data_IF_502199880492
#
_entry.id   IF_502199880492
#
_cell.length_a   1.000
_cell.length_b   1.000
_cell.length_c   1.000
_cell.angle_alpha   90.00
_cell.angle_beta   90.00
_cell.angle_gamma   90.00
#
_symmetry.space_group_name_H-M   'P 1'
#
loop_
_entity.id
_entity.type
_entity.pdbx_description
1 polymer ?
#
# COMPACT_ATOMS: atom_id res chain seq x y z
N UNK A 1 -15.36 -10.08 -22.39
CA UNK A 1 -15.01 -9.92 -22.11
C UNK A 1 -14.49 -10.90 -20.60
N UNK A 2 -13.90 -11.25 -20.80
CA UNK A 2 -13.28 -11.92 -19.97
C UNK A 2 -12.40 -11.44 -19.79
N UNK A 3 -11.57 -10.65 -19.96
CA UNK A 3 -10.26 -9.89 -19.71
C UNK A 3 -10.37 -9.19 -18.80
N UNK A 4 -11.62 -8.31 -18.76
CA UNK A 4 -12.19 -7.24 -17.85
C UNK A 4 -11.74 -7.26 -16.89
N UNK A 5 -12.29 -8.32 -15.74
CA UNK A 5 -11.71 -8.60 -14.44
C UNK A 5 -10.66 -8.05 -14.22
N UNK A 6 -9.19 -8.62 -14.93
CA UNK A 6 -8.34 -8.23 -14.66
C UNK A 6 -7.96 -6.49 -14.05
N UNK A 7 -8.54 -5.73 -15.05
CA UNK A 7 -8.73 -4.53 -14.96
C UNK A 7 -9.81 -3.71 -14.37
N UNK A 8 -9.46 -3.99 -13.19
CA UNK A 8 -10.33 -2.93 -12.00
C UNK A 8 -9.57 -1.80 -12.67
N UNK A 9 -11.15 -0.27 -12.40
CA UNK A 9 -10.27 0.78 -12.95
C UNK A 9 -9.42 0.86 -11.86
N UNK A 10 -8.57 1.80 -12.40
CA UNK A 10 -7.91 2.89 -11.56
C UNK A 10 -8.19 4.09 -11.17
N UNK A 11 -8.26 4.75 -10.20
CA UNK A 11 -8.49 6.41 -9.94
C UNK A 11 -7.31 7.06 -9.31
N UNK A 12 -7.17 8.54 -9.98
CA UNK A 12 -5.98 8.73 -9.48
C UNK A 12 -6.06 9.73 -8.30
N UNK A 13 -5.60 9.84 -7.13
CA UNK A 13 -6.29 10.10 -6.14
C UNK A 13 -5.01 10.30 -4.81
N UNK A 14 -4.90 11.17 -4.18
CA UNK A 14 -3.66 11.60 -3.48
C UNK A 14 -4.00 11.43 -1.87
N UNK A 15 -3.94 10.33 -1.88
CA UNK A 15 -4.30 10.03 -0.23
C UNK A 15 -2.95 9.70 0.74
N UNK A 16 -2.99 10.65 2.18
CA UNK A 16 -1.98 9.62 3.02
C UNK A 16 -2.14 8.47 3.13
N UNK A 17 -0.67 8.00 3.06
CA UNK A 17 -1.00 6.41 3.33
C UNK A 17 0.18 6.05 4.41
N UNK A 18 0.89 5.16 5.85
CA UNK A 18 1.37 4.95 6.27
C UNK A 18 1.78 3.62 6.13
N UNK A 19 2.93 2.96 5.58
CA UNK A 19 3.33 2.00 5.79
C UNK A 19 4.09 1.29 6.95
N UNK A 20 3.76 0.01 7.45
CA UNK A 20 4.52 -0.51 8.25
C UNK A 20 4.88 -2.34 7.19
N UNK A 21 6.28 -2.15 7.38
CA UNK A 21 6.54 -3.70 6.64
C UNK A 21 6.48 -4.47 7.87
N UNK A 22 5.92 -5.76 7.35
CA UNK A 22 5.88 -7.11 7.98
C UNK A 22 6.57 -7.79 7.24
N UNK A 23 7.66 -8.68 7.58
CA UNK A 23 8.55 -9.69 7.08
C UNK A 23 8.00 -11.07 7.35
N UNK A 24 8.22 -12.02 7.20
CA UNK A 24 7.53 -13.31 7.20
C UNK A 24 8.42 -14.10 7.54
N UNK A 25 9.16 -14.53 8.79
CA UNK A 25 10.43 -14.89 9.01
C UNK A 25 9.66 -16.28 9.67
N UNK A 26 10.19 -17.31 9.40
CA UNK A 26 10.03 -18.60 9.91
C UNK A 26 10.62 -18.40 11.35
N UNK A 27 12.13 -18.57 12.05
CA UNK A 27 12.07 -18.35 13.14
C UNK A 27 11.64 -17.07 13.89
N UNK A 28 10.91 -16.63 13.57
CA UNK A 28 10.42 -15.24 14.55
C UNK A 28 10.81 -15.68 15.42
N UNK A 29 10.71 -15.92 16.14
CA UNK A 29 11.02 -16.45 17.43
C UNK A 29 10.99 -15.22 18.23
N UNK A 30 11.73 -14.44 18.06
CA UNK A 30 12.16 -13.73 18.53
C UNK A 30 11.33 -13.03 19.85
N UNK A 31 10.68 -13.61 19.77
CA UNK A 31 10.27 -12.89 20.72
C UNK A 31 10.17 -12.38 21.61
N UNK A 32 10.74 -12.08 21.81
CA UNK A 32 10.81 -11.15 22.72
C UNK A 32 11.19 -9.58 22.63
N UNK A 33 12.04 -9.45 21.67
CA UNK A 33 12.17 -8.16 21.59
C UNK A 33 11.86 -8.20 20.27
N UNK A 34 11.25 -9.17 19.43
CA UNK A 34 10.88 -8.96 18.18
C UNK A 34 9.75 -8.10 18.01
N UNK A 35 8.97 -7.67 18.95
CA UNK A 35 8.60 -6.70 19.01
C UNK A 35 8.84 -5.31 18.33
N UNK A 36 9.99 -5.27 18.88
CA UNK A 36 10.17 -3.94 18.50
C UNK A 36 10.71 -4.15 17.20
N UNK A 37 11.32 -5.47 16.46
CA UNK A 37 11.41 -4.60 15.18
C UNK A 37 10.05 -4.57 14.51
N UNK A 38 9.41 -5.09 14.85
CA UNK A 38 8.08 -4.43 13.55
C UNK A 38 7.95 -3.26 14.10
N UNK A 39 7.99 -2.79 15.01
CA UNK A 39 7.58 -1.08 14.66
C UNK A 39 8.39 -0.59 14.12
N UNK A 40 9.59 -0.36 14.25
CA UNK A 40 10.38 0.60 13.42
C UNK A 40 10.48 0.21 11.88
N UNK A 41 9.84 -0.67 11.93
CA UNK A 41 9.71 -0.54 9.77
C UNK A 41 8.53 0.47 9.57
N UNK A 42 8.89 1.49 9.55
CA UNK A 42 7.41 2.60 8.91
C UNK A 42 8.13 3.25 7.99
N UNK A 43 6.98 3.83 7.14
CA UNK A 43 7.53 4.84 6.47
C UNK A 43 6.16 5.57 5.84
N UNK A 44 6.29 6.67 5.54
CA UNK A 44 5.24 7.09 5.29
C UNK A 44 5.34 7.92 3.41
N UNK A 45 4.01 7.80 3.10
CA UNK A 45 3.75 7.72 1.46
C UNK A 45 2.28 8.54 1.20
N UNK A 46 1.68 8.67 0.08
CA UNK A 46 0.77 8.87 -0.55
C UNK A 46 0.40 8.18 -1.93
N UNK A 47 -0.79 7.87 -1.76
CA UNK A 47 -1.25 7.26 -3.23
C UNK A 47 -1.14 8.03 -3.93
N UNK A 48 -0.77 7.50 -5.39
CA UNK A 48 -0.95 8.31 -6.92
C UNK A 48 -2.11 7.64 -7.46
N UNK A 49 -2.43 6.31 -7.35
CA UNK A 49 -4.06 6.09 -7.75
C UNK A 49 -4.13 4.49 -6.78
N UNK A 50 -5.93 4.55 -7.33
CA UNK A 50 -6.12 3.55 -6.35
C UNK A 50 -7.26 2.34 -7.40
N UNK A 51 -7.55 1.45 -6.97
CA UNK A 51 -8.60 0.35 -7.24
C UNK A 51 -8.68 -0.56 -5.84
N UNK A 52 -9.82 -1.31 -7.18
CA UNK A 52 -10.50 -2.34 -6.00
C UNK A 52 -9.33 -3.42 -5.81
N UNK A 53 -8.40 -3.60 -6.53
CA UNK A 53 -7.57 -4.54 -6.07
C UNK A 53 -6.31 -4.03 -5.54
N UNK A 54 -5.78 -2.84 -5.68
CA UNK A 54 -4.65 -2.66 -5.54
C UNK A 54 -3.89 -1.00 -5.39
N UNK A 55 -3.18 -1.02 -5.01
CA UNK A 55 -2.72 0.98 -4.70
C UNK A 55 -1.16 1.24 -5.78
N UNK A 56 -1.21 2.42 -6.37
CA UNK A 56 0.40 2.90 -6.30
C UNK A 56 0.48 3.55 -5.28
N UNK A 57 1.56 3.40 -4.80
CA UNK A 57 1.89 4.47 -3.74
C UNK A 57 3.19 5.08 -4.25
N UNK A 58 3.60 6.41 -3.78
CA UNK A 58 4.49 6.99 -3.87
C UNK A 58 5.20 7.30 -2.31
N UNK A 59 6.53 6.71 -2.20
CA UNK A 59 7.29 6.52 -1.02
C UNK A 59 8.52 7.07 -0.88
N UNK A 60 9.20 7.71 -0.23
CA UNK A 60 10.29 8.37 -0.05
C UNK A 60 11.50 7.33 -0.14
N UNK A 61 11.35 5.68 0.13
CA UNK A 61 12.40 5.52 -0.10
C UNK A 61 11.87 3.72 0.04
N UNK A 62 12.46 2.72 -0.60
CA UNK A 62 11.72 1.34 -0.19
C UNK A 62 12.71 0.45 0.84
N UNK A 63 14.12 1.27 1.59
CA UNK A 63 14.60 0.22 2.49
C UNK A 63 13.88 1.62 3.83
N UNK A 64 13.65 0.18 4.45
CA UNK A 64 13.66 0.92 6.21
C UNK A 64 13.60 -0.14 6.96
N UNK A 65 15.06 0.66 8.16
CA UNK A 65 15.82 0.21 8.92
C UNK A 65 16.82 -1.18 8.40
N UNK A 66 16.85 -0.90 7.13
CA UNK A 66 17.71 -2.12 6.56
C UNK A 66 17.34 -2.89 5.76
N UNK A 67 15.86 -2.95 5.37
CA UNK A 67 15.34 -3.73 5.05
C UNK A 67 14.47 -3.41 3.76
N UNK A 68 14.25 -3.79 2.71
CA UNK A 68 13.77 -3.66 1.31
C UNK A 68 12.03 -4.16 1.82
N UNK A 69 11.45 -2.88 1.27
CA UNK A 69 9.95 -3.06 1.72
C UNK A 69 9.59 -4.03 -0.28
N UNK A 70 10.19 -4.48 -0.69
CA UNK A 70 10.19 -4.49 -2.01
C UNK A 70 10.05 -6.37 -2.28
N UNK A 71 10.94 -7.08 -1.27
CA UNK A 71 10.97 -7.96 -1.17
C UNK A 71 9.99 -8.79 -1.32
N UNK A 72 10.45 -10.90 -1.69
CA UNK A 72 9.93 -11.18 -1.60
C UNK A 72 9.48 -11.76 0.05
N UNK A 73 7.91 -11.85 0.48
CA UNK A 73 7.35 -12.47 1.54
C UNK A 73 7.13 -11.38 2.37
N UNK A 74 6.89 -9.98 1.79
CA UNK A 74 7.42 -8.47 2.45
C UNK A 74 5.64 -8.44 2.28
N UNK A 75 5.12 -8.56 3.90
CA UNK A 75 3.66 -7.88 3.83
C UNK A 75 3.68 -5.84 4.55
N UNK A 76 3.14 -5.40 3.75
CA UNK A 76 2.98 -4.16 3.60
C UNK A 76 1.57 -4.00 4.68
N UNK A 77 1.55 -3.68 5.82
CA UNK A 77 0.25 -2.38 6.55
C UNK A 77 -0.24 -1.37 6.04
N UNK A 78 -0.94 -0.43 5.29
CA UNK A 78 -1.15 0.32 5.13
C UNK A 78 -2.52 0.97 5.69
N UNK A 79 -2.04 1.76 6.29
CA UNK A 79 -3.21 2.70 6.67
C UNK A 79 -3.07 3.83 6.46
N UNK A 80 -4.25 3.81 5.40
CA UNK A 80 -4.82 4.93 4.37
C UNK A 80 -6.06 5.38 4.88
N UNK A 81 -5.47 6.66 4.77
CA UNK A 81 -6.21 7.75 5.43
C UNK A 81 -8.08 7.99 4.37
N UNK A 82 -8.90 7.79 4.29
CA UNK A 82 -9.90 8.11 3.83
C UNK A 82 -10.30 9.58 4.21
N UNK A 83 -11.25 10.23 3.64
CA UNK A 83 -11.89 11.65 4.16
C UNK A 83 -12.40 10.88 5.50
N UNK A 84 -13.18 9.97 5.35
CA UNK A 84 -14.29 9.29 6.55
C UNK A 84 -13.70 8.76 7.87
N UNK A 85 -11.49 8.65 7.21
CA UNK A 85 -11.05 8.09 8.32
C UNK A 85 -10.34 7.14 8.18
N UNK A 86 -9.21 6.39 9.00
CA UNK A 86 -8.14 5.72 8.41
C UNK A 86 -8.96 3.98 8.02
N UNK A 87 -8.59 3.41 6.99
CA UNK A 87 -8.59 1.98 6.94
C UNK A 87 -7.40 1.42 6.85
N UNK A 88 -7.15 0.46 7.06
CA UNK A 88 -6.14 -0.99 7.93
C UNK A 88 -6.21 -1.62 6.34
N UNK A 89 -5.04 -2.09 5.43
CA UNK A 89 -5.23 -2.59 4.17
C UNK A 89 -4.06 -3.61 4.36
N UNK A 90 -3.83 -5.00 3.98
CA UNK A 90 -2.83 -5.28 3.77
C UNK A 90 -2.66 -6.00 2.36
N UNK A 91 -1.09 -5.69 1.90
CA UNK A 91 -1.12 -5.28 0.62
C UNK A 91 0.22 -6.19 0.63
N UNK A 92 0.79 -7.13 -0.62
CA UNK A 92 1.99 -6.97 -0.91
C UNK A 92 2.58 -6.09 -2.20
N UNK A 93 3.91 -5.84 -1.97
CA UNK A 93 4.49 -4.92 -2.89
C UNK A 93 4.70 -5.85 -4.12
N UNK A 94 4.03 -5.60 -5.32
CA UNK A 94 4.30 -6.13 -6.49
C UNK A 94 5.31 -5.62 -7.42
N UNK A 95 5.80 -4.75 -7.42
CA UNK A 95 6.46 -3.67 -8.48
C UNK A 95 6.90 -2.43 -7.77
N UNK A 96 7.89 -1.97 -7.93
CA UNK A 96 8.63 -0.94 -7.92
C UNK A 96 9.49 0.17 -8.91
N UNK A 97 9.42 1.41 -9.02
CA UNK A 97 10.16 1.70 -10.25
C UNK A 97 10.89 3.30 -9.29
N UNK A 98 11.84 3.71 -9.48
CA UNK A 98 12.66 5.08 -9.16
C UNK A 98 11.50 6.23 -9.78
N UNK A 99 11.20 7.22 -9.03
CA UNK A 99 10.53 8.81 -9.49
C UNK A 99 11.67 9.54 -9.95
N UNK A 100 13.02 9.27 -10.31
CA UNK A 100 13.95 10.17 -10.88
C UNK A 100 13.41 10.18 -12.66
N UNK A 101 13.13 9.19 -12.49
CA UNK A 101 12.65 9.00 -14.57
C UNK A 101 11.42 10.44 -15.19
N UNK A 102 10.98 11.00 -13.56
CA UNK A 102 10.05 12.45 -13.78
C UNK A 102 11.12 13.41 -13.37
N UNK A 103 12.17 13.34 -13.24
CA UNK A 103 13.11 14.42 -13.30
C UNK A 103 12.99 14.97 -12.42
N UNK A 104 12.15 15.44 -11.30
CA UNK A 104 12.31 16.16 -9.98
C UNK A 104 12.24 15.53 -8.83
N UNK A 105 11.58 14.82 -9.14
CA UNK A 105 11.24 13.99 -7.66
C UNK A 105 12.20 12.80 -7.16
N UNK A 106 12.36 13.12 -6.01
CA UNK A 106 13.22 11.64 -5.75
C UNK A 106 12.14 10.67 -5.08
N UNK A 107 11.98 9.57 -4.85
CA UNK A 107 11.17 8.42 -4.15
C UNK A 107 11.18 7.40 -5.26
N UNK A 108 10.12 6.69 -5.05
CA UNK A 108 9.60 5.49 -5.48
C UNK A 108 8.24 5.18 -5.70
N UNK A 109 7.67 4.68 -6.59
CA UNK A 109 6.64 4.54 -6.76
C UNK A 109 6.58 2.55 -6.93
N UNK A 110 5.53 2.58 -5.79
CA UNK A 110 5.20 1.54 -5.58
C UNK A 110 3.83 0.42 -5.84
N UNK A 111 3.39 -0.37 -6.26
CA UNK A 111 2.57 -1.16 -7.05
C UNK A 111 2.15 -2.23 -6.00
N UNK A 112 1.23 -1.91 -5.51
CA UNK A 112 0.68 -3.03 -3.97
C UNK A 112 0.22 -3.85 -4.43
N UNK A 113 -0.59 -5.01 -4.11
CA UNK A 113 -1.44 -5.86 -4.89
C UNK A 113 -2.60 -6.08 -3.13
N UNK A 114 -3.93 -5.92 -3.37
CA UNK A 114 -4.53 -5.62 -2.01
C UNK A 114 -4.49 -7.27 -1.62
N UNK A 115 -4.30 -7.79 -0.15
CA UNK A 115 -4.65 -9.29 0.20
C UNK A 115 -5.12 -9.37 1.28
N UNK A 116 -5.82 -8.45 1.42
CA UNK A 116 -6.56 -8.66 3.04
C UNK A 116 -7.18 -7.10 3.57
N UNK A 117 -8.38 -6.90 3.66
CA UNK A 117 -8.90 -6.33 4.23
C UNK A 117 -10.35 -6.17 5.18
N UNK A 118 -10.29 -5.70 6.54
CA UNK A 118 -11.95 -6.58 7.30
C UNK A 118 -12.96 -5.94 6.03
N UNK A 119 -14.11 -6.82 6.77
CA UNK A 119 -15.39 -6.11 6.18
C UNK A 119 -15.48 -5.41 6.22
N UNK A 120 -15.35 -4.41 7.58
CA UNK A 120 -15.65 -3.05 7.39
C UNK A 120 -15.10 -2.09 6.82
N UNK A 121 -13.67 -2.40 7.11
CA UNK A 121 -12.60 -1.67 6.06
C UNK A 121 -12.84 -1.41 4.60
N UNK A 122 -13.13 -2.68 3.88
CA UNK A 122 -13.61 -2.84 2.77
C UNK A 122 -14.78 -2.66 2.67
N UNK A 123 -15.90 -2.23 2.91
CA UNK A 123 -17.14 -1.46 2.93
C UNK A 123 -16.51 0.03 2.51
N UNK A 124 -16.12 0.33 3.67
CA UNK A 124 -15.63 2.04 3.69
C UNK A 124 -14.86 2.26 2.41
N UNK A 125 -13.67 1.05 1.97
CA UNK A 125 -12.77 1.24 1.11
C UNK A 125 -13.97 1.10 -0.51
N UNK A 126 -15.03 0.26 -0.30
CA UNK A 126 -15.61 0.30 -1.51
C UNK A 126 -16.91 1.47 -1.84
N UNK A 127 -17.17 2.30 -0.83
CA UNK A 127 -17.68 3.30 -0.18
C UNK A 127 -16.86 4.34 -1.48
N UNK A 128 -15.76 4.47 -0.95
CA UNK A 128 -15.27 6.04 -1.43
C UNK A 128 -14.42 5.49 -3.03
N UNK A 129 -14.51 4.47 -3.41
CA UNK A 129 -14.68 4.38 -4.63
C UNK A 129 -15.30 4.08 -5.87
N UNK A 130 -16.75 3.94 -4.69
CA UNK A 130 -17.94 4.95 -5.75
C UNK A 130 -18.03 6.24 -5.58
N UNK A 131 -17.36 6.73 -5.07
CA UNK A 131 -17.83 8.26 -4.71
C UNK A 131 -16.65 8.93 -6.18
N UNK A 132 -15.29 8.17 -6.32
CA UNK A 132 -14.68 8.91 -6.76
C UNK A 132 -15.20 8.45 -8.55
N UNK A 133 -16.02 7.30 -8.60
CA UNK A 133 -16.92 6.79 -9.94
C UNK A 133 -17.77 8.01 -10.46
N UNK A 134 -18.66 8.26 -9.54
CA UNK A 134 -19.78 9.34 -9.73
C UNK A 134 -19.05 10.41 -10.09
N UNK A 135 -17.61 11.00 -9.35
CA UNK A 135 -17.22 12.24 -9.68
C UNK A 135 -17.00 12.39 -11.14
N UNK A 136 -16.85 11.32 -12.01
CA UNK A 136 -16.03 11.17 -13.35
C UNK A 136 -17.54 11.76 -14.59
N UNK A 137 -18.49 11.60 -13.58
CA UNK A 137 -19.65 11.84 -14.30
C UNK A 137 -19.86 12.42 -14.85
#
# INVERSE_FOLDING_TARGET
MVGNRRYAPRYMTHLEAGLALSISLPHAKTDKQGTAAGQSLRLAGYTRDISATGLALIVPAIRVGGQYITGENRTLQIMLKLPTGFIEIQATPVRYSPLEAEGTDTGYLIGAQIVHMSDQHRARFNAYLDTLTKGYE
#
